data_IF_282758383981
#
_entry.id   IF_282758383981
#
_cell.length_a   1.000
_cell.length_b   1.000
_cell.length_c   1.000
_cell.angle_alpha   90.00
_cell.angle_beta   90.00
_cell.angle_gamma   90.00
#
_symmetry.space_group_name_H-M   'P 1'
#
loop_
_entity.id
_entity.type
_entity.pdbx_description
1 polymer ?
#
# COMPACT_ATOMS: atom_id res chain seq x y z
N UNK A 1 15.90 -29.63 -12.36
CA UNK A 1 15.40 -28.20 -12.03
C UNK A 1 15.02 -28.39 -10.72
N UNK A 2 15.22 -27.55 -9.73
CA UNK A 2 14.05 -27.19 -8.09
C UNK A 2 12.82 -27.29 -8.78
N UNK A 3 11.87 -28.03 -8.52
CA UNK A 3 10.45 -27.37 -8.84
C UNK A 3 9.80 -27.74 -7.43
N UNK A 4 9.57 -26.72 -7.07
CA UNK A 4 8.24 -26.73 -6.11
C UNK A 4 6.72 -26.76 -5.73
N UNK A 5 5.95 -27.29 -5.50
CA UNK A 5 4.58 -27.66 -5.67
C UNK A 5 3.84 -26.28 -4.98
N UNK A 6 2.55 -25.92 -5.63
CA UNK A 6 1.64 -25.14 -4.93
C UNK A 6 1.32 -25.46 -3.44
N UNK A 7 1.71 -26.76 -2.64
CA UNK A 7 1.42 -27.23 -1.41
C UNK A 7 2.43 -26.83 -0.55
N UNK A 8 3.19 -26.91 -1.28
CA UNK A 8 4.84 -26.86 -0.60
C UNK A 8 4.79 -25.21 -0.31
N UNK A 9 4.56 -24.59 -1.48
CA UNK A 9 4.51 -22.99 -1.25
C UNK A 9 3.72 -22.04 0.08
N UNK A 10 2.79 -23.11 -0.20
CA UNK A 10 1.62 -22.76 1.23
C UNK A 10 2.18 -23.27 2.50
N UNK A 11 2.92 -23.69 2.07
CA UNK A 11 3.46 -24.57 3.59
C UNK A 11 4.58 -23.60 3.98
N UNK A 12 5.42 -23.23 3.09
CA UNK A 12 6.60 -22.22 3.33
C UNK A 12 5.76 -20.99 3.75
N UNK A 13 4.91 -20.00 3.19
CA UNK A 13 3.78 -18.96 3.79
C UNK A 13 3.10 -19.16 5.28
N UNK A 14 2.75 -20.37 5.32
CA UNK A 14 2.07 -20.41 6.76
C UNK A 14 3.19 -20.62 7.77
N UNK A 15 4.52 -21.28 7.55
CA UNK A 15 5.53 -21.64 8.53
C UNK A 15 6.05 -19.55 8.84
N UNK A 16 5.97 -19.02 7.84
CA UNK A 16 6.67 -17.68 7.50
C UNK A 16 5.47 -16.57 8.61
N UNK A 17 4.38 -17.18 8.44
CA UNK A 17 2.75 -16.18 8.54
C UNK A 17 2.68 -16.44 9.71
N UNK A 18 2.78 -17.75 10.76
CA UNK A 18 2.78 -18.05 11.81
C UNK A 18 3.95 -18.16 12.62
N UNK A 19 4.99 -17.92 12.16
CA UNK A 19 6.11 -17.80 13.09
C UNK A 19 6.72 -19.14 13.62
N UNK A 20 6.38 -20.39 13.18
CA UNK A 20 6.42 -21.58 13.49
C UNK A 20 6.01 -22.64 12.82
N UNK A 21 6.49 -23.66 12.90
CA UNK A 21 6.03 -25.08 12.17
C UNK A 21 5.24 -25.97 13.01
N UNK A 22 5.09 -25.66 14.11
CA UNK A 22 3.67 -26.35 15.20
C UNK A 22 2.62 -25.83 14.43
N UNK A 23 2.09 -23.98 14.75
CA UNK A 23 1.09 -23.26 14.09
C UNK A 23 1.23 -23.25 12.72
N UNK A 24 2.03 -23.41 12.17
CA UNK A 24 1.75 -23.73 10.48
C UNK A 24 1.41 -25.11 10.00
N UNK A 25 1.30 -25.99 10.92
CA UNK A 25 1.09 -27.00 10.57
C UNK A 25 -0.56 -26.94 11.60
N UNK A 26 -0.80 -26.81 12.26
CA UNK A 26 -2.21 -26.21 12.95
C UNK A 26 -3.44 -25.41 12.25
N UNK A 27 -2.56 -24.75 11.34
CA UNK A 27 -3.21 -24.08 10.31
C UNK A 27 -3.45 -24.54 8.89
N UNK A 28 -2.50 -25.66 8.66
CA UNK A 28 -2.94 -26.46 7.62
C UNK A 28 -3.45 -27.87 7.52
N UNK A 29 -3.77 -28.24 8.66
CA UNK A 29 -4.47 -29.27 9.28
C UNK A 29 -3.38 -30.57 8.71
N UNK A 30 -2.11 -30.24 9.33
CA UNK A 30 -0.75 -31.10 8.94
C UNK A 30 0.28 -31.30 10.52
N UNK A 31 0.82 -32.17 10.63
CA UNK A 31 1.52 -32.52 11.69
C UNK A 31 2.71 -31.69 11.30
N UNK A 32 3.14 -31.23 12.56
CA UNK A 32 4.55 -30.66 12.77
C UNK A 32 5.75 -31.47 11.91
N UNK A 33 5.62 -32.36 12.18
CA UNK A 33 7.00 -33.48 11.18
C UNK A 33 6.57 -33.21 9.78
N UNK A 34 5.54 -33.35 9.22
CA UNK A 34 5.19 -33.17 7.51
C UNK A 34 6.22 -31.35 7.10
N UNK A 35 5.22 -30.87 7.90
CA UNK A 35 5.58 -28.93 7.53
C UNK A 35 7.02 -29.30 7.41
N UNK A 36 7.86 -29.72 8.98
CA UNK A 36 9.31 -29.58 8.97
C UNK A 36 10.06 -30.50 7.70
N UNK A 37 9.28 -31.70 7.36
CA UNK A 37 9.98 -32.78 6.46
C UNK A 37 9.99 -31.84 5.03
N UNK A 38 8.74 -30.91 4.95
CA UNK A 38 8.49 -30.37 3.77
C UNK A 38 9.42 -29.10 3.50
N UNK A 39 9.40 -28.14 4.55
CA UNK A 39 10.15 -27.23 4.25
C UNK A 39 11.89 -27.41 4.15
N UNK A 40 12.55 -28.92 4.64
CA UNK A 40 13.43 -29.40 4.71
C UNK A 40 13.69 -29.52 3.02
N UNK A 41 13.16 -30.39 2.32
CA UNK A 41 12.34 -30.69 1.35
C UNK A 41 12.51 -29.49 0.19
N UNK A 42 12.11 -28.59 0.65
CA UNK A 42 12.28 -26.96 -0.63
C UNK A 42 13.41 -26.44 -0.16
N UNK A 43 14.59 -26.32 0.94
CA UNK A 43 15.75 -26.25 1.26
C UNK A 43 16.63 -26.88 -0.02
N UNK A 44 16.55 -28.26 0.24
CA UNK A 44 17.65 -29.05 -0.64
C UNK A 44 17.45 -28.35 -2.29
N UNK A 45 15.72 -28.20 -2.08
CA UNK A 45 15.64 -28.10 -3.81
C UNK A 45 16.07 -26.53 -4.31
N UNK A 46 16.20 -25.81 -3.00
CA UNK A 46 16.51 -24.36 -3.57
C UNK A 46 17.98 -24.05 -2.96
N UNK A 47 18.82 -25.17 -2.44
CA UNK A 47 19.95 -25.04 -2.22
C UNK A 47 20.21 -23.44 -1.30
N UNK A 48 19.58 -23.39 -0.46
CA UNK A 48 19.22 -22.54 0.82
C UNK A 48 18.66 -22.57 1.77
N UNK A 49 19.25 -22.22 3.16
CA UNK A 49 18.25 -22.43 4.51
C UNK A 49 17.15 -21.09 4.18
N UNK A 50 15.84 -21.40 4.67
CA UNK A 50 15.09 -20.45 4.41
C UNK A 50 14.48 -19.99 5.87
N UNK A 51 14.70 -21.33 7.04
CA UNK A 51 14.12 -20.67 7.67
C UNK A 51 15.32 -20.60 9.43
N UNK A 52 15.67 -20.15 10.02
CA UNK A 52 16.46 -20.24 10.83
C UNK A 52 16.03 -20.64 12.24
N UNK A 53 16.03 -21.44 12.95
CA UNK A 53 15.31 -22.44 13.69
C UNK A 53 15.60 -21.50 15.66
N UNK A 54 14.75 -20.63 16.25
CA UNK A 54 14.91 -20.10 17.12
C UNK A 54 14.33 -21.05 18.05
N UNK A 55 14.44 -20.38 19.53
CA UNK A 55 14.15 -21.08 20.60
C UNK A 55 12.80 -20.57 20.71
N UNK A 56 12.60 -19.50 19.83
CA UNK A 56 10.83 -19.45 19.62
C UNK A 56 10.11 -19.03 19.00
N UNK A 57 10.78 -20.13 18.07
CA UNK A 57 9.95 -20.17 16.70
C UNK A 57 10.52 -20.61 14.96
N UNK A 58 10.08 -20.23 14.05
CA UNK A 58 11.14 -20.22 12.98
C UNK A 58 10.85 -18.93 12.56
N UNK A 59 12.04 -18.57 12.36
CA UNK A 59 12.17 -16.89 11.74
C UNK A 59 12.80 -17.24 10.01
N UNK A 60 11.96 -16.26 9.19
CA UNK A 60 12.79 -16.36 7.97
C UNK A 60 14.01 -15.50 7.94
N UNK A 61 14.74 -16.65 6.81
CA UNK A 61 16.30 -15.94 6.49
C UNK A 61 16.06 -14.85 5.41
N UNK A 62 17.03 -14.14 5.14
CA UNK A 62 16.69 -13.23 3.53
C UNK A 62 16.47 -14.29 2.47
N UNK A 63 16.48 -15.59 2.16
CA UNK A 63 16.28 -16.33 1.45
C UNK A 63 15.17 -16.67 0.95
N UNK A 64 14.37 -16.92 2.55
CA UNK A 64 13.28 -17.07 2.93
C UNK A 64 12.29 -16.28 2.97
N UNK A 65 12.49 -14.97 2.82
CA UNK A 65 11.38 -13.75 2.59
C UNK A 65 11.71 -13.36 1.15
N UNK A 66 12.60 -13.68 0.29
CA UNK A 66 12.50 -13.50 -0.90
C UNK A 66 11.69 -14.76 -1.45
N UNK A 67 11.82 -16.32 -1.19
CA UNK A 67 11.00 -17.11 -1.44
C UNK A 67 9.52 -17.20 -0.81
N UNK A 68 9.16 -16.43 0.02
CA UNK A 68 7.86 -16.37 0.60
C UNK A 68 7.41 -15.15 -0.08
N UNK A 69 7.94 -13.96 -1.04
CA UNK A 69 7.28 -12.78 -2.12
C UNK A 69 7.34 -13.62 -3.52
N UNK A 70 7.77 -14.45 -3.49
CA UNK A 70 7.67 -15.16 -4.69
C UNK A 70 6.53 -15.97 -4.74
N UNK A 71 6.66 -16.96 -3.28
CA UNK A 71 5.23 -17.61 -3.44
C UNK A 71 4.13 -17.47 -3.44
N UNK A 72 4.12 -16.36 -2.90
CA UNK A 72 2.77 -15.31 -2.86
C UNK A 72 2.20 -15.08 -4.30
N UNK A 73 2.92 -15.05 -4.96
CA UNK A 73 2.91 -14.14 -6.42
C UNK A 73 2.48 -15.37 -7.43
N UNK A 74 3.16 -16.59 -7.26
CA UNK A 74 2.85 -17.64 -7.51
C UNK A 74 1.69 -17.97 -7.43
N UNK A 75 0.98 -18.50 -6.28
CA UNK A 75 -0.28 -18.74 -5.59
C UNK A 75 -1.41 -18.31 -6.10
N UNK A 76 -0.46 -16.32 -6.09
CA UNK A 76 -2.10 -15.28 -7.08
C UNK A 76 -1.96 -15.39 -8.25
N UNK A 77 -1.22 -15.93 -9.06
CA UNK A 77 -1.36 -16.07 -10.71
C UNK A 77 -2.12 -17.61 -11.11
N UNK A 78 -1.91 -18.57 -9.65
CA UNK A 78 -3.13 -19.47 -9.65
C UNK A 78 -4.20 -19.29 -9.64
N UNK A 79 -4.39 -18.48 -8.72
CA UNK A 79 -6.16 -17.70 -8.52
C UNK A 79 -6.45 -17.21 -9.31
N UNK A 80 -5.87 -16.40 -10.16
CA UNK A 80 -6.28 -15.26 -11.55
C UNK A 80 -6.63 -16.49 -12.61
N UNK A 81 -5.75 -17.20 -12.71
CA UNK A 81 -5.70 -18.24 -13.98
C UNK A 81 -7.05 -19.12 -14.39
N UNK A 82 -7.38 -19.50 -12.72
CA UNK A 82 -8.57 -20.42 -12.31
C UNK A 82 -9.74 -19.28 -12.16
N UNK A 83 -9.89 -18.23 -12.46
CA UNK A 83 -10.81 -17.38 -12.30
C UNK A 83 -11.21 -16.97 -13.84
N UNK A 84 -9.68 -16.77 -14.63
CA UNK A 84 -9.97 -16.19 -15.76
C UNK A 84 -10.51 -17.21 -16.90
N UNK A 85 -9.68 -18.57 -16.62
CA UNK A 85 -10.42 -19.71 -17.51
C UNK A 85 -11.93 -19.82 -17.20
N UNK A 86 -12.41 -19.47 -15.76
CA UNK A 86 -13.91 -19.76 -15.59
C UNK A 86 -14.84 -18.80 -16.13
N UNK A 87 -14.55 -17.73 -16.36
CA UNK A 87 -14.78 -16.40 -17.05
C UNK A 87 -15.07 -16.99 -18.65
N UNK A 88 -14.19 -17.38 -19.28
CA UNK A 88 -14.29 -17.22 -20.41
C UNK A 88 -15.02 -18.60 -20.88
N UNK A 89 -15.11 -19.48 -19.83
CA UNK A 89 -16.26 -20.75 -20.26
C UNK A 89 -17.56 -20.23 -20.38
N UNK A 90 -17.78 -19.07 -19.57
CA UNK A 90 -19.73 -18.52 -19.65
C UNK A 90 -19.65 -17.21 -21.03
N UNK A 91 -20.10 -17.96 -21.81
CA UNK A 91 -20.48 -16.90 -22.69
C UNK A 91 -21.26 -15.33 -22.34
N UNK A 92 -20.34 -14.61 -22.08
CA UNK A 92 -20.28 -12.70 -21.31
C UNK A 92 -20.09 -12.96 -19.99
N UNK A 93 -18.93 -14.03 -19.24
CA UNK A 93 -19.05 -13.98 -18.05
C UNK A 93 -17.95 -12.50 -17.36
N UNK A 94 -18.61 -12.39 -16.22
CA UNK A 94 -18.23 -10.91 -15.20
C UNK A 94 -17.34 -11.49 -14.55
N UNK A 95 -16.40 -10.30 -14.53
CA UNK A 95 -15.02 -10.65 -13.69
C UNK A 95 -15.47 -11.06 -12.37
N UNK A 96 -14.55 -11.81 -11.69
CA UNK A 96 -15.08 -12.31 -10.18
C UNK A 96 -13.83 -12.55 -9.59
N UNK A 97 -14.01 -12.95 -8.82
CA UNK A 97 -13.20 -13.34 -7.46
C UNK A 97 -12.44 -12.04 -6.59
N UNK A 98 -11.40 -12.16 -5.82
CA UNK A 98 -11.01 -11.17 -4.97
C UNK A 98 -10.26 -10.19 -5.77
N UNK A 99 -10.37 -9.40 -5.30
CA UNK A 99 -9.13 -7.86 -5.97
C UNK A 99 -8.81 -7.17 -4.27
N UNK A 100 -7.35 -7.87 -4.31
CA UNK A 100 -6.37 -6.94 -3.44
C UNK A 100 -5.70 -5.59 -3.24
N UNK A 101 -6.31 -4.80 -3.06
CA UNK A 101 -5.67 -3.36 -3.44
C UNK A 101 -4.78 -2.81 -1.85
N UNK A 102 -3.54 -2.32 -1.91
CA UNK A 102 -2.97 -1.76 -1.05
C UNK A 102 -2.95 -0.60 -1.02
N UNK A 103 -3.22 0.59 -0.18
CA UNK A 103 -3.24 1.81 -0.31
C UNK A 103 -2.79 2.77 0.85
N UNK A 104 -2.21 3.49 0.62
CA UNK A 104 -2.13 4.97 1.99
C UNK A 104 -3.52 5.12 2.39
N UNK A 105 -3.86 5.91 3.87
CA UNK A 105 -4.79 6.53 4.15
C UNK A 105 -5.65 7.67 3.55
N UNK A 106 -5.33 8.37 3.18
CA UNK A 106 -6.06 9.60 2.58
C UNK A 106 -6.27 8.58 0.78
N UNK A 107 -5.15 8.09 0.29
CA UNK A 107 -5.85 7.27 -0.83
C UNK A 107 -7.13 6.25 -0.35
N UNK A 108 -6.65 5.60 0.61
CA UNK A 108 -8.39 5.06 1.01
C UNK A 108 -9.18 5.50 1.05
N UNK A 109 -9.28 6.17 1.56
CA UNK A 109 -10.55 7.31 1.96
C UNK A 109 -11.11 8.24 0.69
N UNK A 110 -10.29 8.64 -0.06
CA UNK A 110 -10.59 9.56 -0.92
C UNK A 110 -10.75 9.19 -2.34
N UNK A 111 -9.71 8.66 -2.70
CA UNK A 111 -9.51 8.08 -3.63
C UNK A 111 -10.08 6.42 -4.62
N UNK A 112 -10.26 5.47 -3.46
CA UNK A 112 -10.54 4.17 -3.71
C UNK A 112 -12.15 4.58 -3.65
N UNK A 113 -12.74 4.80 -2.64
CA UNK A 113 -14.05 4.54 -2.29
C UNK A 113 -15.30 4.68 -3.62
N UNK A 114 -15.32 5.94 -4.63
CA UNK A 114 -15.89 6.43 -5.58
C UNK A 114 -16.14 4.86 -6.78
N UNK A 115 -14.51 4.98 -6.87
CA UNK A 115 -13.90 3.93 -7.76
C UNK A 115 -14.22 2.12 -7.83
N UNK A 116 -14.03 1.80 -6.48
CA UNK A 116 -14.83 0.55 -6.23
C UNK A 116 -16.29 0.38 -5.78
N UNK A 117 -17.22 1.59 -5.46
CA UNK A 117 -18.01 1.79 -6.09
C UNK A 117 -18.42 1.17 -7.83
N UNK A 118 -18.19 2.12 -8.51
CA UNK A 118 -18.09 2.08 -10.02
C UNK A 118 -17.75 0.87 -10.50
N UNK A 119 -16.76 0.60 -10.20
CA UNK A 119 -16.24 -1.16 -10.92
C UNK A 119 -17.20 -2.43 -9.68
N UNK A 120 -17.20 -1.98 -8.50
CA UNK A 120 -18.18 -3.64 -8.21
C UNK A 120 -20.06 -3.38 -8.85
N UNK A 121 -20.08 -1.76 -9.14
CA UNK A 121 -21.43 -1.95 -9.99
C UNK A 121 -21.76 -2.48 -11.66
N UNK A 122 -20.32 -2.24 -12.14
CA UNK A 122 -20.32 -3.05 -13.14
C UNK A 122 -19.51 -4.58 -13.88
N UNK A 123 -19.31 -4.75 -12.12
CA UNK A 123 -18.12 -5.97 -12.22
C UNK A 123 -18.98 -6.76 -10.74
N UNK A 124 -20.33 -7.22 -10.76
CA UNK A 124 -20.72 -7.86 -9.42
C UNK A 124 -19.68 -8.60 -8.57
N UNK A 125 -19.31 -9.53 -9.79
CA UNK A 125 -18.75 -10.95 -8.96
C UNK A 125 -16.65 -10.74 -8.38
N UNK A 126 -16.38 -9.17 -8.64
CA UNK A 126 -14.99 -8.69 -7.97
C UNK A 126 -15.42 -8.39 -6.44
N UNK A 127 -14.76 -8.78 -5.99
CA UNK A 127 -15.04 -9.00 -4.31
C UNK A 127 -13.88 -7.92 -4.11
N UNK A 128 -13.72 -6.61 -3.84
CA UNK A 128 -12.13 -5.43 -3.42
C UNK A 128 -11.78 -5.97 -2.22
N UNK A 129 -10.81 -5.97 -2.23
CA UNK A 129 -10.26 -6.49 -0.59
C UNK A 129 -8.99 -5.21 -0.49
N UNK A 130 -9.32 -4.40 0.43
CA UNK A 130 -8.67 -2.68 0.56
C UNK A 130 -7.69 -3.08 1.79
N UNK A 131 -6.47 -2.80 1.67
CA UNK A 131 -5.21 -2.50 3.07
C UNK A 131 -5.04 -1.55 3.07
N UNK A 132 -4.85 -0.74 4.05
CA UNK A 132 -4.15 0.32 4.66
C UNK A 132 -3.27 0.12 4.67
N UNK A 133 -1.87 0.97 4.36
CA UNK A 133 -0.73 0.99 4.69
C UNK A 133 0.06 2.34 4.80
N UNK A 134 0.94 2.46 5.64
CA UNK A 134 1.81 3.82 5.65
C UNK A 134 2.32 3.86 4.58
N UNK A 135 2.44 4.78 3.95
CA UNK A 135 3.42 5.10 2.75
C UNK A 135 4.79 5.49 3.00
N UNK A 136 5.59 4.77 3.93
CA UNK A 136 6.99 4.98 4.78
C UNK A 136 7.61 3.24 3.94
N UNK A 137 9.24 3.51 3.46
CA UNK A 137 9.51 2.10 3.17
C UNK A 137 9.46 2.19 1.97
N UNK A 138 9.54 0.36 1.49
CA UNK A 138 8.26 0.42 0.53
C UNK A 138 6.97 0.46 0.53
N UNK A 139 6.07 0.67 1.27
CA UNK A 139 4.96 1.20 1.68
C UNK A 139 4.33 0.75 0.71
N UNK A 140 2.60 0.86 0.15
CA UNK A 140 1.79 0.26 -0.33
C UNK A 140 2.63 -0.14 -1.73
N UNK A 141 3.25 0.16 -2.25
CA UNK A 141 4.37 -0.75 -3.52
C UNK A 141 4.55 -1.63 -2.84
N UNK A 142 5.46 -2.15 -1.99
CA UNK A 142 6.07 -3.30 -1.17
C UNK A 142 5.19 -4.36 -1.14
N UNK A 143 3.86 -3.82 -0.89
CA UNK A 143 2.66 -5.25 -0.88
C UNK A 143 2.21 -5.70 -1.92
N UNK A 144 2.21 -5.02 -3.26
CA UNK A 144 2.02 -5.14 -4.38
C UNK A 144 3.82 -6.21 -4.94
N UNK A 145 4.92 -5.87 -4.59
CA UNK A 145 5.93 -6.70 -4.81
C UNK A 145 5.98 -7.99 -4.27
N UNK A 146 5.60 -8.11 -3.39
CA UNK A 146 5.68 -9.15 -1.71
C UNK A 146 4.60 -9.98 -2.80
N UNK A 147 3.51 -9.61 -3.54
CA UNK A 147 2.56 -10.33 -3.96
C UNK A 147 1.02 -10.39 -2.86
N UNK A 148 1.04 -9.61 -1.79
CA UNK A 148 0.02 -9.08 -1.06
C UNK A 148 -0.72 -8.47 -1.53
N UNK A 149 -0.73 -7.72 -1.86
CA UNK A 149 -1.81 -6.85 -3.36
C UNK A 149 -1.74 -7.06 -5.11
N UNK A 150 -2.69 -6.99 -5.68
CA UNK A 150 -2.55 -6.94 -7.25
C UNK A 150 -2.44 -5.66 -7.71
N UNK A 151 -2.55 -4.35 -6.68
CA UNK A 151 -2.58 -3.65 -7.33
C UNK A 151 -2.12 -2.58 -5.93
N UNK A 152 -1.09 -1.58 -5.86
CA UNK A 152 -1.53 -0.31 -5.12
C UNK A 152 -1.52 0.86 -5.69
N UNK A 153 -1.71 1.71 -4.75
CA UNK A 153 -1.63 2.93 -5.16
C UNK A 153 -0.39 3.92 -3.74
N UNK A 154 0.27 4.13 -4.43
CA UNK A 154 1.39 4.51 -3.99
C UNK A 154 1.96 5.63 -4.01
N UNK A 155 2.94 7.02 -3.62
CA UNK A 155 3.41 8.29 -3.97
C UNK A 155 4.52 7.32 -4.74
N UNK A 156 4.69 8.22 -6.38
CA UNK A 156 5.54 8.05 -6.71
C UNK A 156 6.79 9.25 -6.86
N UNK A 157 8.24 9.30 -7.45
CA UNK A 157 9.25 9.77 -7.23
C UNK A 157 9.88 10.32 -5.96
N UNK A 158 9.49 9.99 -5.00
CA UNK A 158 9.25 9.98 -3.54
C UNK A 158 11.40 9.73 -3.56
N UNK A 159 11.59 9.98 -2.64
CA UNK A 159 13.42 9.98 -2.22
C UNK A 159 13.43 8.46 -1.83
N UNK A 160 12.67 7.64 -1.65
CA UNK A 160 13.03 6.15 -1.79
C UNK A 160 12.33 5.28 -2.89
N UNK A 161 13.23 4.84 -3.90
CA UNK A 161 12.72 4.03 -4.92
C UNK A 161 12.11 2.95 -4.49
N UNK A 162 11.03 2.92 -5.60
CA UNK A 162 10.20 2.16 -5.43
C UNK A 162 10.64 0.15 -5.40
N UNK A 163 9.93 -0.63 -5.65
CA UNK A 163 10.59 -2.27 -5.19
C UNK A 163 10.53 -2.14 -6.78
N UNK A 164 11.90 -2.57 -7.08
CA UNK A 164 12.40 -3.04 -8.44
C UNK A 164 11.07 -4.43 -9.33
N UNK A 165 10.96 -3.80 -10.56
CA UNK A 165 10.16 -4.62 -11.37
C UNK A 165 8.24 -4.21 -11.49
N UNK A 166 8.15 -3.50 -10.49
CA UNK A 166 6.61 -2.62 -11.07
C UNK A 166 6.44 -2.18 -11.69
N UNK A 167 4.98 -1.97 -12.44
CA UNK A 167 4.87 -1.26 -13.52
C UNK A 167 4.26 -0.11 -12.45
N UNK A 168 4.27 0.97 -13.13
CA UNK A 168 3.89 2.48 -12.25
C UNK A 168 2.75 3.11 -13.18
N UNK A 169 1.82 3.53 -12.98
CA UNK A 169 1.08 4.89 -13.77
C UNK A 169 0.29 5.70 -13.34
N UNK A 170 0.75 6.87 -13.50
CA UNK A 170 0.06 8.37 -12.66
C UNK A 170 -1.77 8.10 -12.35
N UNK A 171 -1.81 8.41 -11.55
CA UNK A 171 -3.12 8.89 -11.26
C UNK A 171 -4.02 10.64 -11.25
N UNK A 172 -2.81 11.02 -10.26
CA UNK A 172 -2.86 12.77 -9.90
C UNK A 172 -1.68 13.12 -9.27
N UNK A 173 -1.77 14.31 -9.17
CA UNK A 173 -1.13 15.28 -8.32
C UNK A 173 -1.51 16.29 -7.82
N UNK A 174 -0.87 16.09 -6.63
CA UNK A 174 -1.47 17.48 -5.49
C UNK A 174 -0.46 18.16 -4.65
N UNK A 175 -1.14 19.11 -4.45
CA UNK A 175 -0.22 20.21 -3.89
C UNK A 175 -0.68 19.89 -2.36
N UNK A 176 0.23 20.54 -1.66
CA UNK A 176 0.60 21.02 -0.05
C UNK A 176 0.05 21.90 0.65
N UNK A 177 -0.53 22.30 1.14
CA UNK A 177 -1.05 23.66 2.01
C UNK A 177 -0.98 23.68 3.74
N UNK A 178 -0.47 24.44 3.96
CA UNK A 178 -0.57 24.60 5.34
C UNK A 178 -2.24 24.69 5.93
N UNK A 179 -2.26 23.78 7.00
CA UNK A 179 -3.22 23.80 8.02
C UNK A 179 -2.96 24.32 9.22
N UNK A 180 -3.97 25.11 9.87
CA UNK A 180 -4.17 25.64 11.42
C UNK A 180 -5.10 25.94 11.99
N UNK A 181 -5.47 26.12 12.93
CA UNK A 181 -6.50 26.34 13.67
C UNK A 181 -7.20 27.18 13.17
N UNK A 182 -8.87 27.49 12.98
CA UNK A 182 -9.39 28.09 12.29
C UNK A 182 -9.33 29.99 12.84
N UNK A 183 -9.35 31.11 12.42
CA UNK A 183 -8.96 32.04 13.19
C UNK A 183 -7.72 32.62 13.83
N UNK A 184 -6.78 31.91 14.02
CA UNK A 184 -5.28 31.77 14.22
C UNK A 184 -4.58 33.15 13.55
N UNK A 185 -4.36 34.00 13.28
CA UNK A 185 -3.70 36.10 13.03
C UNK A 185 -2.65 35.50 12.97
N UNK A 186 -1.36 34.64 13.18
CA UNK A 186 -0.48 34.52 12.57
C UNK A 186 -0.10 32.55 12.69
N UNK A 187 -1.00 32.00 11.42
CA UNK A 187 -0.19 30.53 11.87
C UNK A 187 0.91 30.14 11.45
N UNK A 188 2.14 30.73 10.82
CA UNK A 188 2.96 30.41 10.95
C UNK A 188 4.09 30.59 11.90
N UNK A 189 3.72 31.03 13.18
CA UNK A 189 4.06 31.31 14.10
C UNK A 189 3.91 29.60 15.01
N UNK A 190 2.82 29.13 14.79
CA UNK A 190 2.53 28.16 16.04
C UNK A 190 3.22 27.28 15.55
N UNK A 191 3.46 26.10 16.79
CA UNK A 191 4.78 25.07 16.66
C UNK A 191 4.00 24.04 15.56
N UNK A 192 4.85 23.31 14.81
CA UNK A 192 4.65 22.54 14.04
C UNK A 192 4.46 20.92 14.64
N UNK A 193 3.67 20.50 14.07
CA UNK A 193 2.75 19.44 14.15
C UNK A 193 3.40 18.21 13.06
N UNK A 194 3.93 17.68 12.84
CA UNK A 194 4.59 16.67 11.62
C UNK A 194 4.31 14.97 11.87
N UNK A 195 4.42 14.21 10.84
CA UNK A 195 4.49 12.93 10.98
C UNK A 195 5.62 12.39 9.66
N UNK A 196 5.90 10.52 9.84
CA UNK A 196 7.00 10.31 9.37
C UNK A 196 6.74 10.45 7.71
N UNK A 197 5.77 9.96 7.71
CA UNK A 197 5.34 10.24 5.89
C UNK A 197 5.41 11.39 5.37
N UNK A 198 5.92 12.57 5.78
CA UNK A 198 5.90 13.52 5.44
C UNK A 198 7.06 13.68 5.27
N UNK A 199 8.04 14.09 6.18
CA UNK A 199 9.89 14.13 6.23
C UNK A 199 10.51 13.45 5.33
N UNK A 200 10.38 12.11 5.13
CA UNK A 200 11.02 11.03 4.37
C UNK A 200 11.06 11.26 3.05
N UNK A 201 10.44 12.02 2.52
CA UNK A 201 9.23 12.26 0.82
C UNK A 201 9.67 13.33 0.04
N UNK A 202 9.31 13.21 -0.83
CA UNK A 202 10.18 14.24 -2.17
C UNK A 202 9.80 15.73 -1.38
N UNK A 203 9.17 15.76 -0.53
CA UNK A 203 8.80 17.32 0.69
C UNK A 203 10.20 17.44 0.95
N UNK A 204 10.98 16.59 1.27
CA UNK A 204 12.25 16.81 2.13
C UNK A 204 13.49 18.33 1.48
N UNK A 205 13.60 18.52 0.51
CA UNK A 205 13.82 19.43 -0.23
C UNK A 205 13.25 20.71 -0.54
N UNK A 206 11.87 20.83 -0.38
CA UNK A 206 11.12 21.79 0.02
C UNK A 206 11.48 22.10 1.27
N UNK A 207 10.94 21.32 2.00
CA UNK A 207 11.27 21.74 4.23
C UNK A 207 12.47 22.21 3.88
N UNK A 208 13.66 21.50 3.93
CA UNK A 208 14.46 22.09 4.15
C UNK A 208 14.87 23.23 3.86
N UNK A 209 14.60 23.96 2.66
CA UNK A 209 14.73 25.44 2.29
C UNK A 209 13.88 26.10 3.10
N UNK A 210 13.26 25.70 3.62
CA UNK A 210 11.96 27.14 4.35
C UNK A 210 12.50 27.25 5.67
N UNK A 211 12.95 28.67 5.70
CA UNK A 211 13.50 29.28 6.77
C UNK A 211 12.23 30.03 7.81
N UNK A 212 11.14 29.56 7.45
CA UNK A 212 10.21 29.88 8.51
C UNK A 212 9.73 28.60 9.15
N UNK A 213 9.67 27.62 8.45
CA UNK A 213 9.20 26.16 9.79
C UNK A 213 10.29 25.91 10.86
N UNK A 214 9.20 25.86 11.69
CA UNK A 214 9.97 25.54 12.91
C UNK A 214 10.43 24.11 13.20
N UNK A 215 10.85 23.42 14.00
CA UNK A 215 11.44 21.96 14.47
C UNK A 215 9.63 21.57 14.94
N UNK A 216 10.00 20.60 14.39
CA UNK A 216 8.50 19.48 14.90
C UNK A 216 8.60 19.51 16.70
N UNK A 217 7.16 19.76 17.12
CA UNK A 217 7.17 19.97 18.74
C UNK A 217 6.73 18.21 18.84
N UNK A 218 5.65 18.16 17.94
CA UNK A 218 5.09 16.86 18.09
C UNK A 218 5.00 16.02 16.74
N UNK A 219 5.64 14.76 16.73
CA UNK A 219 5.46 14.04 15.90
C UNK A 219 4.11 12.59 15.66
N UNK A 220 3.55 12.61 15.07
CA UNK A 220 2.08 11.78 15.14
C UNK A 220 2.68 10.68 14.16
N UNK A 221 1.73 9.43 14.07
CA UNK A 221 2.20 8.27 13.34
C UNK A 221 1.29 8.58 11.71
N UNK A 222 0.34 9.22 11.85
CA UNK A 222 -0.69 9.35 11.01
C UNK A 222 -1.11 10.76 10.50
N UNK A 223 -1.30 11.10 9.23
CA UNK A 223 -2.10 12.52 8.71
C UNK A 223 -3.85 12.89 9.41
N UNK A 224 -4.37 11.87 9.72
CA UNK A 224 -5.38 11.87 10.94
C UNK A 224 -5.24 12.66 12.08
N UNK A 225 -4.25 11.71 12.70
CA UNK A 225 -3.75 11.67 13.95
C UNK A 225 -2.78 14.09 13.84
N UNK A 226 -2.36 13.80 12.84
CA UNK A 226 -1.78 15.49 13.06
C UNK A 226 -3.22 16.63 12.81
N UNK A 227 -4.09 16.29 11.85
CA UNK A 227 -5.43 16.74 11.80
C UNK A 227 -6.37 17.11 13.06
N UNK A 228 -6.14 16.14 13.63
CA UNK A 228 -7.26 16.02 15.23
C UNK A 228 -6.24 16.82 15.84
N UNK A 229 -5.14 17.16 15.83
CA UNK A 229 -3.90 17.55 16.83
C UNK A 229 -4.03 18.94 16.47
N UNK A 230 -4.27 19.75 15.40
CA UNK A 230 -4.11 20.96 14.57
C UNK A 230 -5.57 21.23 15.04
N UNK A 231 -6.64 20.82 15.05
CA UNK A 231 -8.21 20.90 15.29
C UNK A 231 -7.80 21.34 16.76
N UNK A 232 -7.09 20.55 17.55
CA UNK A 232 -7.04 21.00 18.67
C UNK A 232 -6.30 21.95 19.29
N UNK A 233 -6.28 22.80 18.35
CA UNK A 233 -5.26 24.07 18.89
C UNK A 233 -3.88 23.71 19.14
N UNK A 234 -3.03 22.60 18.87
CA UNK A 234 -1.83 22.02 19.23
C UNK A 234 -0.29 22.12 18.50
N UNK A 235 -1.06 23.22 16.97
CA UNK A 235 0.10 23.56 16.42
C UNK A 235 -0.31 23.89 14.73
N UNK A 236 0.15 23.67 13.84
CA UNK A 236 0.42 23.85 12.58
C UNK A 236 0.72 22.62 11.58
N UNK A 237 0.61 22.56 10.70
CA UNK A 237 0.63 21.36 9.60
C UNK A 237 1.19 21.74 8.45
N UNK A 238 2.14 20.85 7.52
CA UNK A 238 1.94 21.37 6.15
C UNK A 238 1.62 19.48 5.42
N UNK A 239 0.46 19.82 4.91
CA UNK A 239 -0.64 18.94 4.63
C UNK A 239 -0.31 18.45 3.07
N UNK A 240 -0.86 17.37 2.81
CA UNK A 240 -1.55 16.85 1.23
C UNK A 240 -3.02 17.27 1.25
N UNK A 241 -3.33 17.94 -0.20
CA UNK A 241 -4.99 18.58 -0.13
C UNK A 241 -5.80 17.07 0.33
N UNK A 242 -5.48 15.72 -0.37
CA UNK A 242 -5.78 14.70 0.04
C UNK A 242 -6.23 14.19 1.58
N UNK A 243 -5.28 14.76 2.19
CA UNK A 243 -5.67 14.21 3.62
C UNK A 243 -6.42 15.47 4.01
N UNK A 244 -6.69 16.46 3.34
CA UNK A 244 -7.53 17.96 4.71
C UNK A 244 -9.01 17.59 3.87
N UNK A 245 -9.32 16.62 2.87
CA UNK A 245 -10.79 16.40 2.63
C UNK A 245 -11.80 17.02 3.49
N UNK A 246 -11.50 15.88 4.18
CA UNK A 246 -12.68 16.08 5.31
C UNK A 246 -11.81 16.63 6.75
N UNK A 247 -11.09 17.95 6.35
CA UNK A 247 -11.20 18.92 7.26
C UNK A 247 -11.73 19.25 8.68
N UNK A 248 -11.71 19.13 9.54
CA UNK A 248 -13.18 19.52 10.67
C UNK A 248 -13.05 21.39 10.36
N UNK A 249 -14.41 21.80 10.61
CA UNK A 249 -14.80 23.60 10.51
C UNK A 249 -13.88 24.17 11.44
N UNK A 250 -13.19 23.91 12.32
CA UNK A 250 -12.31 23.78 13.53
C UNK A 250 -10.98 24.47 12.95
N UNK A 251 -10.03 23.76 11.65
CA UNK A 251 -9.17 24.39 10.68
C UNK A 251 -9.50 24.85 9.57
N UNK A 252 -8.13 25.75 8.97
CA UNK A 252 -8.12 26.37 8.07
C UNK A 252 -6.79 26.69 7.12
N UNK A 253 -6.99 26.27 5.89
CA UNK A 253 -6.19 26.15 4.96
C UNK A 253 -5.67 27.10 4.41
N UNK A 254 -4.11 27.26 4.36
CA UNK A 254 -3.24 28.29 3.59
C UNK A 254 -2.71 28.01 2.22
N UNK A 255 -2.97 28.36 1.59
CA UNK A 255 -1.86 28.33 -0.09
C UNK A 255 -0.61 28.49 0.10
N UNK A 256 0.55 28.09 0.27
CA UNK A 256 1.79 28.41 0.35
C UNK A 256 2.57 28.35 -1.23
N UNK A 257 1.80 29.29 -2.06
CA UNK A 257 2.59 29.96 -3.19
C UNK A 257 2.61 28.79 -4.08
N UNK A 258 3.33 29.61 -5.49
CA UNK A 258 3.53 28.58 -6.30
C UNK A 258 4.82 27.82 -6.41
N UNK A 259 5.63 27.85 -5.28
CA UNK A 259 6.82 27.30 -5.04
C UNK A 259 6.17 25.80 -3.90
N UNK A 260 4.77 25.55 -4.16
CA UNK A 260 4.37 24.59 -2.62
C UNK A 260 4.78 23.69 -2.76
N UNK A 261 5.28 22.35 -2.29
CA UNK A 261 5.55 20.85 -2.32
C UNK A 261 4.69 20.35 -3.47
N UNK A 262 4.40 19.63 -4.54
CA UNK A 262 3.36 18.49 -4.69
C UNK A 262 3.60 16.99 -4.45
N UNK A 263 3.01 16.04 -4.21
CA UNK A 263 3.02 14.57 -4.59
C UNK A 263 2.46 14.32 -5.89
N UNK A 264 3.03 13.16 -6.22
CA UNK A 264 2.51 12.32 -7.72
C UNK A 264 1.68 11.11 -7.21
N UNK A 265 0.44 10.97 -7.03
CA UNK A 265 0.01 9.67 -6.72
C UNK A 265 -0.07 8.56 -7.91
N UNK A 266 0.46 7.38 -7.63
CA UNK A 266 -0.17 6.76 -8.98
C UNK A 266 -0.34 5.29 -8.49
N UNK A 267 -0.44 4.51 -9.39
CA UNK A 267 -0.81 2.80 -8.99
C UNK A 267 0.30 2.16 -9.20
N UNK A 268 1.07 1.17 -8.54
CA UNK A 268 2.04 0.19 -8.71
C UNK A 268 1.52 -1.22 -8.99
N UNK A 269 1.54 -2.18 -9.86
CA UNK A 269 1.24 -3.75 -9.69
C UNK A 269 2.19 -4.08 -10.52
N UNK A 270 2.98 -5.59 -9.89
CA UNK A 270 3.96 -6.79 -10.88
C UNK A 270 3.04 -6.53 -12.56
N UNK A 271 4.18 -6.82 -13.20
CA UNK A 271 3.78 -6.92 -14.35
C UNK A 271 2.69 -7.83 -14.83
N UNK A 272 2.51 -9.20 -14.87
CA UNK A 272 1.75 -10.48 -14.68
C UNK A 272 0.24 -9.57 -14.15
N UNK A 273 0.52 -8.89 -13.23
CA UNK A 273 -1.11 -8.28 -12.14
C UNK A 273 -1.73 -7.41 -13.23
N UNK A 274 -0.96 -6.42 -13.38
CA UNK A 274 -1.52 -5.67 -14.10
C UNK A 274 -1.80 -5.80 -15.49
N UNK A 275 -1.63 -6.74 -16.22
CA UNK A 275 -2.46 -7.48 -17.45
C UNK A 275 -3.50 -7.86 -16.79
N UNK A 276 -3.84 -8.20 -15.86
CA UNK A 276 -5.11 -8.96 -15.36
C UNK A 276 -6.41 -8.00 -15.38
N UNK A 277 -7.76 -8.49 -15.95
CA UNK A 277 -9.11 -8.00 -16.45
C UNK A 277 -9.31 -6.77 -15.35
N UNK A 278 -9.16 -7.64 -13.95
CA UNK A 278 -9.70 -7.23 -13.02
C UNK A 278 -8.73 -6.00 -12.88
N UNK A 279 -7.46 -6.28 -12.08
CA UNK A 279 -6.41 -4.74 -12.08
C UNK A 279 -6.93 -3.87 -13.17
N UNK A 280 -6.35 -4.20 -13.97
CA UNK A 280 -6.84 -3.02 -15.44
C UNK A 280 -8.44 -2.48 -15.67
N UNK A 281 -9.63 -3.36 -14.75
CA UNK A 281 -10.94 -2.70 -14.51
C UNK A 281 -10.34 -1.89 -13.65
N UNK A 282 -10.23 -1.81 -12.69
CA UNK A 282 -9.83 -0.57 -11.11
C UNK A 282 -8.75 0.50 -11.79
N UNK A 283 -7.97 -0.08 -12.88
CA UNK A 283 -7.32 1.23 -13.04
C UNK A 283 -8.06 2.44 -14.03
N UNK A 284 -8.67 1.83 -14.86
CA UNK A 284 -9.57 2.89 -15.54
C UNK A 284 -10.69 2.88 -14.41
N UNK A 285 -11.48 2.79 -13.48
CA UNK A 285 -12.00 3.42 -13.03
C UNK A 285 -11.48 4.87 -11.69
N UNK A 286 -10.35 4.45 -11.66
CA UNK A 286 -9.14 5.37 -10.51
C UNK A 286 -8.98 6.64 -11.93
N UNK A 287 -8.27 6.41 -12.69
CA UNK A 287 -8.04 7.71 -14.15
C UNK A 287 -9.79 8.17 -14.13
N UNK A 288 -10.62 7.41 -14.16
CA UNK A 288 -11.86 8.09 -14.77
C UNK A 288 -12.75 9.30 -13.51
N UNK A 289 -11.85 8.67 -11.99
CA UNK A 289 -12.07 9.62 -10.89
C UNK A 289 -10.83 11.09 -10.77
N UNK A 290 -9.81 10.66 -11.28
CA UNK A 290 -8.30 11.62 -11.29
C UNK A 290 -8.99 12.62 -11.95
N UNK A 291 -9.67 12.74 -13.38
CA UNK A 291 -9.66 13.42 -14.63
C UNK A 291 -11.02 14.48 -13.86
N UNK A 292 -12.01 14.31 -13.10
CA UNK A 292 -13.03 14.85 -12.78
C UNK A 292 -12.91 15.75 -11.91
N UNK A 293 -11.71 16.64 -11.66
CA UNK A 293 -11.73 17.70 -10.26
C UNK A 293 -10.88 18.65 -10.61
N UNK A 294 -11.68 19.99 -11.23
CA UNK A 294 -10.97 21.11 -11.53
C UNK A 294 -10.74 21.58 -10.06
N UNK A 295 -8.87 21.78 -9.65
CA UNK A 295 -9.00 22.69 -8.39
C UNK A 295 -9.97 23.67 -8.03
N UNK A 296 -10.62 23.66 -7.16
CA UNK A 296 -11.65 24.58 -6.66
C UNK A 296 -10.44 26.12 -6.58
N UNK A 297 -10.83 27.02 -7.55
CA UNK A 297 -9.80 28.36 -7.42
C UNK A 297 -10.54 28.85 -5.80
#
# INVERSE_FOLDING_TARGET
>A
MAELTPAELRILLSVRDEGGFTAAGTALGLTQSAVSHAVRGMERKLGAVLFDRARTGAVPTPAGERAAGHARRILRLYEVMAAEVRADGATGAALSGPLRVAAFRSAALHLLPDALERLTRRHPGLVPEVRVVRDIGPGPAGEAADGRADLAIATLGGSTPLPAGLITGDLLEEPYALVHPRGHPAPRTLPLVDWQENCSSYTAAWWSAQGWLPPATVTAEDDGTVLALVAQGRGMAVMPELSLRDAPPSVETVDLGPDRPTRRIGYAATPELARTAGVRALVRELRAAGVGRPSCG
#
